data_IF_956330488410
#
_entry.id   IF_956330488410
#
_cell.length_a   1.000
_cell.length_b   1.000
_cell.length_c   1.000
_cell.angle_alpha   90.00
_cell.angle_beta   90.00
_cell.angle_gamma   90.00
#
_symmetry.space_group_name_H-M   'P 1'
#
loop_
_entity.id
_entity.type
_entity.pdbx_description
1 polymer ?
#
# COMPACT_ATOMS: atom_id res chain seq x y z
N UNK A 1 1.25 -38.99 43.91
CA UNK A 1 2.35 -40.47 43.73
C UNK A 1 2.73 -39.87 42.06
N UNK A 2 3.98 -39.21 42.20
CA UNK A 2 4.99 -39.33 41.26
C UNK A 2 4.08 -39.13 39.86
N UNK A 3 4.76 -37.57 39.19
CA UNK A 3 6.34 -37.47 38.54
C UNK A 3 6.02 -37.55 36.99
N UNK A 4 7.00 -36.09 36.59
CA UNK A 4 7.40 -35.99 34.98
C UNK A 4 6.51 -35.48 34.08
N UNK A 5 6.88 -34.88 33.33
CA UNK A 5 7.70 -33.21 33.14
C UNK A 5 7.61 -32.38 31.81
N UNK A 6 7.23 -31.31 32.40
CA UNK A 6 6.93 -30.28 31.56
C UNK A 6 8.15 -29.26 31.04
N UNK A 7 8.28 -29.77 29.55
CA UNK A 7 9.28 -28.98 28.67
C UNK A 7 9.36 -27.69 28.35
N UNK A 8 8.96 -26.72 29.26
CA UNK A 8 9.21 -25.17 28.60
C UNK A 8 10.08 -24.95 27.95
N UNK A 9 10.04 -24.23 26.35
CA UNK A 9 11.03 -23.63 26.03
C UNK A 9 12.24 -22.97 26.66
N UNK A 10 13.23 -22.64 25.98
CA UNK A 10 14.15 -21.76 26.32
C UNK A 10 14.27 -20.82 26.18
N UNK A 11 13.48 -19.71 27.17
CA UNK A 11 14.03 -18.63 27.28
C UNK A 11 15.47 -18.29 27.18
N UNK A 12 15.86 -17.83 26.29
CA UNK A 12 17.29 -16.85 26.96
C UNK A 12 17.25 -15.82 26.77
N UNK A 13 17.29 -15.77 28.33
CA UNK A 13 17.26 -14.55 29.02
C UNK A 13 18.76 -14.18 28.37
N UNK A 14 19.29 -13.22 27.37
CA UNK A 14 20.26 -12.79 27.09
C UNK A 14 20.79 -11.19 28.21
N UNK A 15 21.01 -12.18 29.56
CA UNK A 15 21.88 -11.28 30.87
C UNK A 15 22.87 -10.67 30.21
N UNK A 16 22.72 -9.13 30.21
CA UNK A 16 23.96 -8.22 30.87
C UNK A 16 25.07 -8.78 31.07
N UNK A 17 25.58 -9.37 30.40
CA UNK A 17 26.95 -9.73 31.06
C UNK A 17 28.12 -8.50 30.25
N UNK A 18 27.63 -7.35 30.46
CA UNK A 18 28.60 -6.38 31.10
C UNK A 18 30.10 -7.02 32.18
N UNK A 19 30.97 -7.78 31.76
CA UNK A 19 31.83 -7.82 32.03
C UNK A 19 32.47 -6.43 32.08
N UNK A 20 32.16 -5.64 32.82
CA UNK A 20 32.85 -4.66 33.92
C UNK A 20 34.29 -5.39 33.57
N UNK A 21 35.47 -4.86 32.63
CA UNK A 21 36.70 -4.83 32.85
C UNK A 21 36.75 -3.96 34.09
N UNK A 22 37.52 -4.57 35.21
CA UNK A 22 37.92 -3.80 36.70
C UNK A 22 39.41 -3.47 36.42
N UNK A 23 39.74 -2.70 35.42
CA UNK A 23 40.48 -1.82 35.25
C UNK A 23 41.15 -1.64 36.62
N UNK A 24 41.80 -2.47 37.50
CA UNK A 24 42.29 -2.21 38.52
C UNK A 24 43.35 -1.22 38.80
N UNK A 25 42.97 -0.13 38.35
CA UNK A 25 44.02 1.01 38.90
C UNK A 25 44.26 1.33 39.95
N UNK A 26 45.48 0.60 40.80
CA UNK A 26 45.76 1.11 42.00
C UNK A 26 46.70 1.96 41.44
N UNK A 27 46.20 3.14 41.83
CA UNK A 27 47.27 4.02 41.58
C UNK A 27 47.57 4.17 43.43
N UNK A 28 48.42 4.17 43.96
CA UNK A 28 49.41 4.74 45.15
C UNK A 28 50.21 4.76 44.81
N UNK A 29 50.76 5.69 43.69
CA UNK A 29 52.15 6.89 43.72
C UNK A 29 52.27 7.49 45.04
N UNK A 30 52.88 6.47 46.17
CA UNK A 30 53.27 7.65 46.91
C UNK A 30 54.99 7.50 46.79
N UNK A 31 55.49 8.61 46.02
CA UNK A 31 56.57 9.11 46.76
C UNK A 31 57.06 9.70 47.32
N UNK A 32 57.43 8.68 48.99
CA UNK A 32 58.16 9.09 49.98
C UNK A 32 59.28 8.91 49.86
N UNK A 33 59.93 9.60 49.62
CA UNK A 33 62.00 9.67 49.97
C UNK A 33 62.03 9.77 51.62
N UNK A 34 61.51 8.69 52.65
CA UNK A 34 62.38 8.87 53.77
C UNK A 34 63.62 7.75 53.63
N UNK A 35 64.74 8.65 53.77
CA UNK A 35 66.40 8.58 53.96
C UNK A 35 66.33 7.97 55.57
N UNK A 36 66.82 6.68 55.52
CA UNK A 36 66.59 5.68 56.43
C UNK A 36 68.49 5.31 55.77
N UNK A 37 69.71 5.74 56.80
CA UNK A 37 71.04 4.95 56.75
C UNK A 37 70.83 3.53 56.83
N UNK A 38 71.46 2.97 56.36
CA UNK A 38 72.08 1.78 56.73
C UNK A 38 71.15 -0.24 56.12
N UNK A 39 70.96 0.61 54.85
CA UNK A 39 70.43 -0.97 54.25
C UNK A 39 70.83 -0.97 53.07
N UNK A 40 70.36 -1.52 51.91
CA UNK A 40 70.96 -1.63 50.74
C UNK A 40 69.64 -0.47 50.43
N UNK A 41 70.55 0.49 49.33
CA UNK A 41 69.45 1.55 48.54
C UNK A 41 68.09 0.94 47.69
N UNK A 42 67.47 0.50 48.02
CA UNK A 42 66.24 0.07 47.13
C UNK A 42 65.57 0.74 46.64
N UNK A 43 64.81 1.04 45.50
CA UNK A 43 64.11 2.39 44.98
C UNK A 43 63.06 1.79 43.85
N UNK A 44 61.56 2.07 44.01
CA UNK A 44 60.70 1.48 42.87
C UNK A 44 60.58 2.38 41.81
N UNK A 45 60.35 0.82 40.92
CA UNK A 45 59.92 0.76 39.28
C UNK A 45 58.79 0.54 39.40
N UNK A 46 58.03 1.28 38.07
CA UNK A 46 57.38 0.89 37.30
C UNK A 46 57.15 -0.28 36.52
N UNK A 47 56.97 -1.50 35.81
CA UNK A 47 57.24 -2.15 34.60
C UNK A 47 55.47 -1.79 34.14
N UNK A 48 55.70 -1.16 33.01
CA UNK A 48 54.28 -1.58 32.15
C UNK A 48 54.48 -2.44 31.12
N UNK A 49 53.93 -4.06 31.08
CA UNK A 49 54.07 -4.69 30.60
C UNK A 49 52.98 -4.92 29.28
N UNK A 50 52.25 -4.30 28.18
CA UNK A 50 51.56 -4.06 27.73
C UNK A 50 49.94 -3.70 28.08
N UNK A 51 50.19 -2.31 28.60
CA UNK A 51 49.47 -1.75 29.61
C UNK A 51 49.10 -2.24 30.99
N UNK A 52 49.93 -3.56 31.20
CA UNK A 52 49.76 -4.07 32.97
C UNK A 52 50.83 -3.58 34.01
N UNK A 53 50.42 -2.76 34.43
CA UNK A 53 51.57 -2.35 35.18
C UNK A 53 51.83 -2.99 36.70
N UNK A 54 53.45 -3.17 37.08
CA UNK A 54 53.89 -3.85 38.10
C UNK A 54 54.72 -2.62 38.77
N UNK A 55 54.69 -2.57 39.96
CA UNK A 55 55.89 -1.83 40.96
C UNK A 55 56.88 -2.99 41.47
N UNK A 56 58.05 -2.97 41.16
CA UNK A 56 59.44 -3.58 41.98
C UNK A 56 60.08 -2.78 42.58
N UNK A 57 60.51 -3.04 43.58
CA UNK A 57 61.11 -2.47 44.62
C UNK A 57 62.66 -2.87 44.49
N UNK A 58 63.58 -2.34 43.92
CA UNK A 58 64.86 -3.06 43.35
C UNK A 58 66.21 -2.29 43.79
N UNK A 59 67.45 -3.20 43.66
CA UNK A 59 68.60 -2.41 43.92
C UNK A 59 69.45 -2.57 42.84
N UNK A 60 68.53 -3.02 41.72
CA UNK A 60 69.37 -3.51 40.51
C UNK A 60 69.28 -1.87 39.62
N UNK A 61 70.50 -2.05 39.10
CA UNK A 61 71.08 -0.44 38.06
C UNK A 61 70.45 -0.73 36.33
N UNK A 62 70.03 -2.33 35.99
CA UNK A 62 70.54 -2.45 34.64
C UNK A 62 68.69 -2.76 34.47
N UNK A 63 68.24 -1.83 33.46
CA UNK A 63 66.38 -2.89 33.18
C UNK A 63 66.44 -4.24 33.22
N UNK A 64 67.08 -4.79 32.70
CA UNK A 64 66.89 -6.04 32.32
C UNK A 64 66.91 -7.10 33.70
N UNK A 65 68.14 -7.17 34.59
CA UNK A 65 67.58 -7.56 36.03
C UNK A 65 66.64 -7.18 36.86
N UNK A 66 65.88 -5.73 36.58
CA UNK A 66 64.64 -5.41 36.86
C UNK A 66 64.05 -6.26 36.86
N UNK A 67 63.42 -6.04 35.30
CA UNK A 67 62.76 -7.56 34.90
C UNK A 67 62.50 -8.67 34.90
N UNK A 68 63.93 -9.20 35.38
CA UNK A 68 64.22 -10.44 35.55
C UNK A 68 63.34 -10.69 37.26
N UNK A 69 63.70 -9.51 38.33
CA UNK A 69 62.86 -9.84 39.33
C UNK A 69 61.89 -9.88 39.53
N UNK A 70 61.00 -9.21 38.36
CA UNK A 70 60.07 -9.41 38.35
C UNK A 70 59.05 -10.60 37.86
N UNK A 71 60.03 -11.31 37.02
CA UNK A 71 59.71 -12.82 36.65
C UNK A 71 59.24 -12.17 34.96
N UNK A 72 59.74 -11.12 34.54
CA UNK A 72 59.32 -10.77 33.08
C UNK A 72 60.23 -11.00 32.57
N UNK A 73 60.29 -11.59 31.71
CA UNK A 73 61.43 -12.26 30.37
C UNK A 73 60.45 -11.70 29.14
N UNK A 74 61.66 -11.26 28.63
CA UNK A 74 61.39 -10.82 27.19
C UNK A 74 61.67 -11.79 26.31
N UNK A 75 60.79 -11.94 25.24
CA UNK A 75 60.96 -12.50 23.97
C UNK A 75 61.91 -11.85 23.11
N UNK A 76 62.33 -12.68 21.67
CA UNK A 76 63.16 -12.51 21.25
C UNK A 76 63.04 -11.16 20.29
N UNK A 77 61.76 -10.79 19.90
CA UNK A 77 61.65 -9.15 19.37
C UNK A 77 60.77 -8.35 19.56
N UNK A 78 60.49 -8.75 21.30
CA UNK A 78 60.02 -7.65 22.42
C UNK A 78 61.18 -6.22 22.30
N UNK A 79 60.26 -5.29 22.44
CA UNK A 79 61.40 -4.10 22.92
C UNK A 79 60.99 -3.54 23.74
N UNK A 80 62.11 -2.87 24.58
CA UNK A 80 62.21 -2.11 25.17
C UNK A 80 62.08 -0.49 25.88
N UNK A 81 61.31 0.07 26.01
CA UNK A 81 61.09 1.78 25.81
C UNK A 81 61.61 2.03 27.59
N UNK A 82 63.06 2.73 27.90
CA UNK A 82 63.51 2.80 28.88
C UNK A 82 63.87 4.37 29.16
N UNK A 83 63.27 5.38 28.57
CA UNK A 83 63.57 6.92 28.28
C UNK A 83 62.81 7.22 29.83
N UNK A 84 61.76 6.66 30.05
CA UNK A 84 61.28 7.15 31.68
C UNK A 84 61.85 6.25 32.82
N UNK A 85 62.72 5.46 32.75
CA UNK A 85 63.65 5.20 33.89
C UNK A 85 64.83 6.04 34.07
N UNK A 86 65.46 5.66 35.50
CA UNK A 86 67.02 6.80 35.90
C UNK A 86 67.27 5.59 37.11
N UNK A 87 68.28 5.13 36.83
CA UNK A 87 68.82 4.01 37.64
C UNK A 87 68.94 4.64 38.81
N UNK A 88 68.68 4.01 40.67
CA UNK A 88 68.77 4.52 41.72
C UNK A 88 67.56 5.76 41.98
N UNK A 89 67.01 6.22 40.76
CA UNK A 89 65.72 6.90 41.19
C UNK A 89 64.58 6.36 41.20
N UNK A 90 63.93 5.84 40.06
CA UNK A 90 62.83 4.85 39.44
C UNK A 90 62.45 5.67 38.35
N UNK A 91 61.03 5.33 38.12
CA UNK A 91 60.83 5.74 36.91
C UNK A 91 60.08 4.75 36.23
N UNK A 92 59.54 4.88 34.82
CA UNK A 92 58.59 3.37 34.45
C UNK A 92 60.06 2.93 33.46
N UNK A 93 59.39 1.86 33.29
CA UNK A 93 59.88 1.26 32.12
C UNK A 93 59.35 0.49 31.25
N UNK A 94 58.85 0.59 29.94
CA UNK A 94 57.83 0.09 29.60
C UNK A 94 58.36 -1.44 28.49
N UNK A 95 57.58 -2.39 28.27
CA UNK A 95 58.13 -3.45 27.58
C UNK A 95 56.85 -3.85 26.41
N UNK A 96 57.31 -3.22 25.61
CA UNK A 96 56.59 -3.60 24.25
C UNK A 96 56.34 -4.58 23.52
N UNK A 97 55.34 -6.06 23.66
CA UNK A 97 55.60 -6.96 23.55
C UNK A 97 55.37 -7.18 21.68
N UNK A 98 56.16 -7.71 21.18
CA UNK A 98 55.49 -8.35 19.67
C UNK A 98 54.51 -9.58 19.46
N UNK A 99 53.36 -9.12 19.67
CA UNK A 99 52.21 -10.18 19.24
C UNK A 99 51.44 -10.06 18.10
N UNK A 100 51.83 -11.52 17.15
CA UNK A 100 51.12 -11.61 15.89
C UNK A 100 49.90 -11.67 15.83
N UNK A 101 48.80 -10.39 15.75
CA UNK A 101 47.37 -10.68 14.87
C UNK A 101 47.43 -11.23 14.01
N UNK A 102 46.01 -11.70 13.79
CA UNK A 102 45.60 -12.10 12.20
C UNK A 102 44.33 -11.25 11.89
N UNK A 103 44.66 -10.68 10.73
CA UNK A 103 43.84 -9.98 10.26
C UNK A 103 43.10 -10.61 8.88
N UNK A 104 41.82 -10.79 9.52
CA UNK A 104 40.54 -11.29 8.47
C UNK A 104 39.63 -10.56 7.64
N UNK A 105 40.10 -10.43 6.42
CA UNK A 105 39.39 -9.54 5.05
C UNK A 105 38.40 -10.26 4.28
N UNK A 106 37.21 -10.67 4.57
CA UNK A 106 36.63 -11.60 3.58
C UNK A 106 37.07 -12.85 3.88
N UNK A 107 37.38 -13.52 2.77
CA UNK A 107 38.13 -14.71 2.97
C UNK A 107 39.54 -14.74 3.10
N UNK A 108 40.19 -13.60 2.84
CA UNK A 108 41.46 -13.53 2.89
C UNK A 108 42.08 -13.26 4.63
N UNK A 109 43.29 -14.06 5.52
CA UNK A 109 43.16 -14.13 6.57
C UNK A 109 45.22 -13.76 6.56
N UNK A 110 45.79 -12.54 7.10
CA UNK A 110 47.20 -11.88 6.81
C UNK A 110 47.58 -11.51 7.84
N UNK A 111 48.44 -12.35 8.57
CA UNK A 111 49.52 -12.33 9.86
C UNK A 111 49.99 -10.69 9.64
N UNK A 112 50.12 -10.03 10.92
CA UNK A 112 51.10 -8.83 11.04
C UNK A 112 51.51 -9.10 12.20
N UNK A 113 52.42 -8.61 12.43
CA UNK A 113 53.20 -8.20 13.55
C UNK A 113 53.19 -6.75 14.52
N UNK A 114 52.74 -6.36 15.84
CA UNK A 114 52.29 -5.16 16.05
C UNK A 114 52.90 -5.57 17.39
N UNK A 115 53.08 -4.06 18.21
CA UNK A 115 53.54 -3.48 19.18
C UNK A 115 52.25 -2.97 20.05
N UNK A 116 51.22 -2.66 18.92
CA UNK A 116 49.91 -2.14 20.27
C UNK A 116 49.73 -2.75 21.28
N UNK A 117 48.83 -2.19 22.59
CA UNK A 117 48.76 -2.76 23.30
C UNK A 117 46.73 -2.71 22.94
N UNK A 118 46.15 -2.07 22.41
CA UNK A 118 44.51 -2.42 22.23
C UNK A 118 44.74 -2.68 20.40
N UNK A 119 43.37 -3.65 20.23
CA UNK A 119 43.27 -4.13 18.73
C UNK A 119 42.89 -2.74 18.11
N UNK A 120 42.47 -1.25 18.65
CA UNK A 120 42.62 -0.27 17.59
C UNK A 120 43.95 0.47 17.66
N UNK A 121 44.68 0.61 18.57
CA UNK A 121 46.19 0.78 18.01
C UNK A 121 46.53 -0.60 16.70
N UNK A 122 46.78 -1.24 17.24
CA UNK A 122 46.80 -2.31 16.39
C UNK A 122 46.90 -2.03 14.90
N UNK A 123 45.59 -2.01 14.68
CA UNK A 123 44.95 -1.72 13.45
C UNK A 123 45.61 -0.70 12.82
N UNK A 124 45.76 0.92 13.69
CA UNK A 124 46.49 1.98 13.17
C UNK A 124 48.06 1.70 13.17
N UNK A 125 48.65 0.67 13.22
CA UNK A 125 49.80 0.43 13.51
C UNK A 125 50.31 -0.01 11.89
N UNK A 126 49.20 -0.84 11.43
CA UNK A 126 49.35 -1.70 10.27
C UNK A 126 48.80 -1.04 9.06
N UNK A 127 48.42 0.19 9.30
CA UNK A 127 47.53 1.06 8.75
C UNK A 127 45.84 0.73 7.84
N UNK A 128 45.17 -0.08 8.59
CA UNK A 128 43.94 -0.45 8.54
C UNK A 128 43.04 0.90 9.23
N UNK A 129 42.51 1.40 8.68
CA UNK A 129 41.23 2.48 9.77
C UNK A 129 40.20 1.67 10.00
N UNK A 130 39.96 1.00 11.18
CA UNK A 130 39.19 0.32 12.09
C UNK A 130 37.61 1.16 12.32
N UNK A 131 38.49 2.42 12.22
CA UNK A 131 36.58 3.25 13.00
C UNK A 131 35.39 3.08 12.19
N UNK A 132 35.35 3.05 10.71
CA UNK A 132 34.42 2.51 9.70
C UNK A 132 34.07 1.47 9.62
N UNK A 133 34.96 0.17 10.21
CA UNK A 133 34.75 -1.46 9.92
C UNK A 133 33.82 -1.49 11.03
N UNK A 134 33.04 -2.67 10.29
CA UNK A 134 32.73 -4.04 11.86
C UNK A 134 33.98 -4.66 12.01
N UNK A 135 33.83 -4.52 13.41
CA UNK A 135 35.12 -5.41 14.33
C UNK A 135 34.27 -6.96 15.21
N UNK A 136 35.02 -7.82 14.96
CA UNK A 136 34.37 -8.94 16.01
C UNK A 136 34.97 -8.53 17.21
N UNK A 137 36.21 -7.82 17.50
CA UNK A 137 36.37 -7.15 18.75
C UNK A 137 35.99 -5.71 19.53
N UNK A 138 36.34 -5.28 20.38
CA UNK A 138 36.15 -3.55 20.38
C UNK A 138 37.72 -3.07 20.46
N UNK A 139 37.55 -1.55 20.43
CA UNK A 139 38.90 -1.29 19.44
C UNK A 139 39.35 -1.10 20.76
N UNK A 140 38.89 -1.12 22.37
CA UNK A 140 39.68 -1.14 23.48
C UNK A 140 39.88 -2.28 24.00
N UNK A 141 39.91 -3.64 22.99
CA UNK A 141 40.13 -4.99 23.37
C UNK A 141 41.62 -5.10 24.25
N UNK A 142 42.34 -5.66 24.76
CA UNK A 142 43.85 -6.09 24.83
C UNK A 142 44.01 -6.76 23.70
N UNK A 143 45.76 -6.92 22.76
CA UNK A 143 45.94 -7.43 21.83
C UNK A 143 46.74 -8.43 22.59
N UNK A 144 46.40 -9.94 21.91
CA UNK A 144 46.82 -10.82 22.65
C UNK A 144 47.42 -11.80 21.40
N UNK A 145 48.65 -12.36 21.38
CA UNK A 145 49.40 -12.79 20.22
C UNK A 145 48.49 -14.21 20.14
N UNK A 146 48.44 -14.21 18.25
CA UNK A 146 47.75 -15.09 17.92
C UNK A 146 46.16 -14.75 17.52
N UNK A 147 45.53 -13.78 17.95
CA UNK A 147 43.84 -13.10 17.93
C UNK A 147 43.83 -13.12 16.18
N UNK A 148 42.49 -13.43 16.53
CA UNK A 148 41.89 -13.37 15.00
C UNK A 148 40.76 -12.07 14.83
N UNK A 149 41.42 -11.11 13.94
CA UNK A 149 40.44 -9.56 13.98
C UNK A 149 39.69 -10.15 12.46
N UNK A 150 38.70 -9.78 12.33
CA UNK A 150 37.89 -9.99 11.45
C UNK A 150 37.28 -8.13 11.14
N UNK A 151 37.77 -8.16 10.18
CA UNK A 151 37.39 -6.55 9.68
C UNK A 151 36.54 -6.43 8.44
N UNK A 152 35.02 -6.06 8.95
CA UNK A 152 34.20 -6.16 7.56
C UNK A 152 34.01 -4.80 7.03
N UNK A 153 33.56 -4.50 5.87
CA UNK A 153 33.64 -3.62 5.24
C UNK A 153 32.26 -3.01 5.65
N UNK A 154 31.91 -1.97 5.79
CA UNK A 154 30.55 -1.28 6.17
C UNK A 154 29.49 -1.34 4.95
N UNK A 155 28.29 -1.74 5.51
CA UNK A 155 26.94 -2.45 4.47
C UNK A 155 26.65 -0.40 3.95
N UNK A 156 26.84 -0.49 3.04
CA UNK A 156 26.15 0.85 1.88
C UNK A 156 24.88 0.86 1.50
N UNK A 157 23.88 1.42 2.32
CA UNK A 157 22.36 1.87 2.42
C UNK A 157 22.07 2.76 2.35
N UNK A 158 20.89 2.59 0.89
CA UNK A 158 20.17 3.91 0.51
C UNK A 158 18.42 4.25 1.53
N UNK A 159 18.82 4.88 1.52
CA UNK A 159 17.40 5.65 2.54
C UNK A 159 16.74 6.49 1.40
N UNK A 160 15.58 5.99 0.96
CA UNK A 160 14.20 6.95 0.25
C UNK A 160 13.67 7.43 1.27
N UNK A 161 13.02 8.55 1.29
CA UNK A 161 12.00 8.80 2.06
C UNK A 161 11.41 10.48 1.69
N UNK A 162 10.50 10.95 1.69
CA UNK A 162 9.92 12.05 1.37
C UNK A 162 10.00 12.91 0.24
N UNK A 163 10.68 12.63 -0.55
CA UNK A 163 11.36 12.52 -1.63
C UNK A 163 12.76 12.49 -2.16
N UNK A 164 13.77 12.51 -0.60
CA UNK A 164 14.86 12.54 -0.43
C UNK A 164 15.64 11.57 -0.41
N UNK A 165 16.94 11.03 -0.85
CA UNK A 165 17.30 10.34 -0.60
C UNK A 165 18.65 10.50 -0.09
N UNK A 166 19.13 9.00 1.25
CA UNK A 166 20.42 9.33 2.24
C UNK A 166 21.20 8.03 2.10
N UNK A 167 22.47 8.44 1.75
CA UNK A 167 22.75 7.32 1.53
C UNK A 167 23.57 7.42 3.10
N UNK A 168 23.69 5.89 3.73
CA UNK A 168 24.26 5.13 5.08
C UNK A 168 25.02 4.44 5.61
N UNK A 169 26.25 4.61 5.90
CA UNK A 169 27.19 3.65 6.21
C UNK A 169 27.10 3.05 7.14
N UNK A 170 26.40 1.58 7.18
CA UNK A 170 26.56 0.83 8.40
C UNK A 170 27.06 -0.26 9.10
N UNK A 171 27.15 -0.86 10.05
CA UNK A 171 27.55 -2.25 10.61
C UNK A 171 26.80 -3.01 11.17
N UNK A 172 26.75 -4.07 10.98
CA UNK A 172 25.47 -5.05 11.42
C UNK A 172 24.50 -4.29 11.96
N UNK A 173 23.62 -3.38 11.25
CA UNK A 173 22.06 -3.07 11.73
C UNK A 173 20.87 -3.04 11.81
N UNK A 174 19.94 -3.03 11.76
CA UNK A 174 18.56 -3.39 11.12
C UNK A 174 18.14 -2.26 10.55
N UNK A 175 17.39 -2.26 9.66
CA UNK A 175 16.41 -1.50 9.11
C UNK A 175 15.94 0.18 10.27
N UNK A 176 15.85 -0.41 11.35
CA UNK A 176 15.11 0.75 12.16
C UNK A 176 16.44 1.50 12.54
N UNK A 177 17.42 0.57 12.82
CA UNK A 177 18.50 2.03 13.23
C UNK A 177 19.01 2.16 12.17
N UNK A 178 18.75 2.10 10.83
CA UNK A 178 19.81 3.12 9.31
C UNK A 178 18.30 4.24 9.51
N UNK A 179 17.44 4.02 9.33
CA UNK A 179 16.03 5.02 9.77
C UNK A 179 16.53 5.87 10.78
N UNK A 180 16.42 5.45 11.90
CA UNK A 180 17.23 6.45 13.16
C UNK A 180 18.41 7.61 12.89
N UNK A 181 19.38 7.08 12.17
CA UNK A 181 20.52 7.03 11.70
C UNK A 181 20.27 8.48 10.94
N UNK A 182 19.75 7.94 9.49
CA UNK A 182 19.05 9.17 8.60
C UNK A 182 18.54 10.26 9.09
N UNK A 183 18.29 10.44 10.64
CA UNK A 183 17.32 11.09 11.79
C UNK A 183 15.91 11.31 11.08
N UNK A 184 15.50 10.22 10.71
CA UNK A 184 14.03 9.87 10.38
C UNK A 184 13.33 9.56 11.47
N UNK A 185 12.07 10.43 11.67
CA UNK A 185 10.60 9.58 12.49
C UNK A 185 10.04 9.17 11.73
N UNK A 186 9.43 8.02 12.32
CA UNK A 186 8.15 7.10 12.12
C UNK A 186 7.06 7.79 12.83
N UNK A 187 5.81 8.14 12.37
CA UNK A 187 4.67 8.17 13.38
C UNK A 187 4.34 6.43 12.91
N UNK A 188 3.11 6.70 13.96
CA UNK A 188 2.67 5.39 14.56
C UNK A 188 2.13 4.53 13.11
N UNK A 189 1.51 4.93 12.10
CA UNK A 189 1.39 4.14 11.11
C UNK A 189 2.35 3.88 10.05
N UNK A 190 3.15 4.90 9.65
CA UNK A 190 4.21 4.89 8.98
C UNK A 190 4.76 3.49 9.03
N UNK A 191 5.52 2.95 8.15
CA UNK A 191 6.75 1.81 7.66
C UNK A 191 7.81 1.94 6.92
N UNK A 192 8.28 1.06 6.87
CA UNK A 192 9.22 0.85 5.54
C UNK A 192 9.23 -0.38 5.04
N UNK A 193 10.15 -0.53 3.57
CA UNK A 193 10.22 -1.76 3.31
C UNK A 193 11.83 -1.49 2.40
N UNK A 194 12.20 -2.85 2.80
CA UNK A 194 12.04 -3.85 4.09
C UNK A 194 11.32 -3.19 5.58
N UNK A 195 10.94 -4.32 6.08
CA UNK A 195 10.40 -4.14 7.39
C UNK A 195 11.41 -3.47 8.40
N UNK A 196 11.12 -2.74 9.50
CA UNK A 196 11.83 -2.07 10.70
C UNK A 196 12.76 -3.28 10.88
N UNK A 197 12.52 -4.83 11.58
CA UNK A 197 13.34 -5.93 12.06
C UNK A 197 14.21 -6.30 11.14
N UNK A 198 13.96 -5.98 9.74
CA UNK A 198 14.82 -6.79 8.94
C UNK A 198 16.36 -6.75 9.32
N UNK A 199 17.37 -7.20 8.88
CA UNK A 199 18.94 -7.30 9.05
C UNK A 199 19.44 -6.08 7.75
N UNK A 200 19.87 -5.49 7.54
CA UNK A 200 20.67 -4.70 6.28
C UNK A 200 21.60 -5.52 5.53
N UNK A 201 21.59 -5.13 4.32
CA UNK A 201 22.41 -5.99 3.68
C UNK A 201 23.58 -5.07 2.85
N UNK A 202 24.75 -4.96 2.14
CA UNK A 202 25.55 -3.93 1.50
C UNK A 202 24.92 -3.54 0.13
N UNK A 203 23.77 -2.77 -0.16
CA UNK A 203 23.57 -1.86 -1.02
C UNK A 203 22.27 -2.15 -1.15
N UNK A 204 21.55 -2.27 0.23
CA UNK A 204 20.32 -2.66 0.53
C UNK A 204 19.31 -1.06 0.09
N UNK A 205 18.54 -1.27 -0.70
CA UNK A 205 17.81 0.03 -0.56
C UNK A 205 16.26 -0.26 0.40
N UNK A 206 16.25 1.18 1.18
CA UNK A 206 15.13 1.16 2.57
C UNK A 206 14.23 2.23 1.73
N UNK A 207 12.73 1.78 1.38
CA UNK A 207 11.98 2.77 1.26
C UNK A 207 10.74 3.37 2.12
N UNK A 208 10.38 4.40 2.66
CA UNK A 208 9.81 5.00 3.39
C UNK A 208 8.48 5.56 3.08
N UNK A 209 7.50 4.65 3.99
CA UNK A 209 5.84 4.91 3.22
C UNK A 209 5.42 5.66 4.22
N UNK A 210 4.90 7.52 4.11
CA UNK A 210 3.98 8.10 5.24
C UNK A 210 2.65 7.60 5.15
N UNK A 211 2.26 7.43 6.34
CA UNK A 211 0.63 7.04 5.95
C UNK A 211 -0.09 8.27 6.89
N UNK A 212 -1.48 8.56 6.36
CA UNK A 212 -2.00 9.84 6.66
C UNK A 212 -3.44 9.27 6.93
N UNK A 213 -4.35 9.43 7.55
CA UNK A 213 -5.91 8.95 7.58
C UNK A 213 -6.45 10.66 7.53
N UNK A 214 -6.98 10.55 6.69
CA UNK A 214 -8.06 11.55 6.71
C UNK A 214 -9.83 11.93 7.06
N UNK A 215 -10.15 11.88 7.63
CA UNK A 215 -11.74 12.23 7.59
C UNK A 215 -12.39 13.50 7.09
N UNK A 216 -13.05 12.98 5.77
CA UNK A 216 -13.51 14.48 4.53
C UNK A 216 -14.87 14.07 4.90
N UNK A 217 -15.75 15.41 4.81
CA UNK A 217 -17.04 15.17 4.48
C UNK A 217 -17.95 15.83 3.32
N UNK A 218 -18.48 15.25 2.46
CA UNK A 218 -18.59 15.93 1.11
C UNK A 218 -20.36 15.84 0.75
N UNK A 219 -20.67 16.72 0.13
CA UNK A 219 -22.53 16.32 -0.16
C UNK A 219 -22.21 15.98 -1.51
N UNK A 220 -23.30 14.87 -1.76
CA UNK A 220 -23.45 13.28 -2.57
C UNK A 220 -25.17 13.80 -2.81
N UNK A 221 -25.16 13.56 -5.03
CA UNK A 221 -26.73 14.18 -5.20
C UNK A 221 -27.52 12.62 -4.98
N UNK A 222 -29.53 12.49 -4.57
CA UNK A 222 -29.82 11.39 -4.22
C UNK A 222 -30.79 12.03 -5.50
N UNK A 223 -30.46 10.88 -6.84
CA UNK A 223 -31.49 10.93 -7.61
C UNK A 223 -33.13 10.84 -7.14
N UNK A 224 -33.49 11.65 -7.69
CA UNK A 224 -35.15 11.83 -7.49
C UNK A 224 -35.62 10.43 -8.37
N UNK A 225 -36.63 9.93 -7.70
CA UNK A 225 -37.46 8.98 -8.75
C UNK A 225 -38.77 9.27 -9.40
N UNK A 226 -39.37 8.62 -11.00
CA UNK A 226 -40.18 9.07 -11.77
C UNK A 226 -41.61 8.25 -11.17
N UNK A 227 -42.52 8.71 -10.95
CA UNK A 227 -43.65 8.39 -10.96
C UNK A 227 -44.68 8.64 -12.16
N UNK A 228 -45.15 7.33 -13.15
CA UNK A 228 -46.20 7.58 -14.29
C UNK A 228 -47.38 7.52 -13.92
N UNK A 229 -48.58 8.84 -14.28
CA UNK A 229 -49.79 8.27 -13.94
C UNK A 229 -50.46 8.22 -15.30
N UNK A 230 -51.71 7.69 -15.30
CA UNK A 230 -52.86 7.95 -16.45
C UNK A 230 -53.51 8.92 -16.21
N UNK A 231 -53.86 9.57 -17.40
CA UNK A 231 -54.82 10.55 -17.48
C UNK A 231 -56.20 10.02 -18.65
N UNK A 232 -57.21 9.79 -18.10
CA UNK A 232 -58.10 9.66 -18.94
C UNK A 232 -59.02 10.10 -19.93
N UNK A 233 -58.93 12.09 -19.60
CA UNK A 233 -59.15 12.81 -20.43
C UNK A 233 -57.99 13.37 -21.31
N UNK A 234 -56.94 13.04 -20.84
CA UNK A 234 -55.77 13.36 -21.66
C UNK A 234 -55.21 12.57 -23.26
N UNK A 235 -55.53 13.13 -24.00
CA UNK A 235 -55.14 12.21 -25.58
C UNK A 235 -53.78 11.26 -25.13
N UNK A 236 -54.00 10.47 -25.70
CA UNK A 236 -53.07 9.53 -26.49
C UNK A 236 -51.32 9.74 -26.60
N UNK A 237 -50.65 10.11 -25.85
CA UNK A 237 -49.30 10.42 -26.49
C UNK A 237 -49.26 11.94 -25.98
N UNK A 238 -49.59 12.41 -25.65
CA UNK A 238 -49.23 13.81 -24.61
C UNK A 238 -49.15 13.39 -23.17
N UNK A 239 -48.05 14.32 -22.68
CA UNK A 239 -48.02 14.23 -21.25
C UNK A 239 -48.10 15.32 -20.73
N UNK A 240 -48.06 15.91 -19.28
CA UNK A 240 -47.98 16.69 -18.64
C UNK A 240 -47.40 16.06 -17.35
N UNK A 241 -46.50 16.61 -16.51
CA UNK A 241 -45.64 16.74 -15.81
C UNK A 241 -46.93 17.70 -14.34
N UNK A 242 -47.08 17.11 -13.43
CA UNK A 242 -47.58 18.03 -12.36
C UNK A 242 -46.83 18.10 -11.22
N UNK A 243 -45.88 17.46 -10.91
CA UNK A 243 -44.49 17.93 -9.89
C UNK A 243 -43.33 17.37 -10.58
N UNK A 244 -42.78 18.52 -10.78
CA UNK A 244 -41.15 18.60 -11.22
C UNK A 244 -40.23 17.71 -9.65
N UNK A 245 -39.69 16.95 -10.54
CA UNK A 245 -38.57 15.78 -9.77
C UNK A 245 -37.55 16.78 -9.11
N UNK A 246 -37.02 16.76 -8.10
CA UNK A 246 -36.14 17.39 -7.42
C UNK A 246 -35.12 16.20 -6.94
N UNK A 247 -33.72 16.37 -7.30
CA UNK A 247 -32.74 15.59 -6.68
C UNK A 247 -32.56 16.21 -5.01
N UNK A 248 -32.20 15.35 -4.24
CA UNK A 248 -32.26 14.90 -3.09
C UNK A 248 -30.61 15.24 -2.58
N UNK A 249 -29.74 15.38 -1.45
CA UNK A 249 -28.66 15.07 -1.19
C UNK A 249 -28.62 14.54 -0.21
N UNK A 250 -27.27 14.32 0.32
CA UNK A 250 -26.93 13.08 1.19
C UNK A 250 -25.19 14.05 1.74
N UNK A 251 -25.15 14.06 2.93
CA UNK A 251 -23.67 14.56 3.66
C UNK A 251 -23.18 13.17 4.07
N UNK A 252 -22.06 13.04 3.33
CA UNK A 252 -21.27 11.03 3.55
C UNK A 252 -20.03 11.75 4.31
N UNK A 253 -19.35 11.46 5.19
CA UNK A 253 -18.32 11.33 5.68
C UNK A 253 -17.57 9.94 5.48
N UNK A 254 -16.58 10.43 4.94
CA UNK A 254 -15.24 9.37 4.29
C UNK A 254 -14.25 9.27 5.56
N UNK A 255 -13.68 8.15 5.82
CA UNK A 255 -12.09 8.00 6.05
C UNK A 255 -11.41 7.63 5.34
N UNK A 256 -9.91 8.40 4.73
CA UNK A 256 -9.72 8.15 3.34
C UNK A 256 -7.76 8.18 4.04
N UNK A 257 -7.59 6.93 4.10
CA UNK A 257 -5.94 6.21 4.07
C UNK A 257 -5.05 6.63 2.88
N UNK A 258 -4.19 7.12 3.03
CA UNK A 258 -3.24 7.98 2.24
C UNK A 258 -1.80 7.55 2.34
N UNK A 259 -0.98 6.78 1.30
CA UNK A 259 0.31 6.52 1.49
C UNK A 259 1.23 7.33 0.45
N UNK A 260 2.14 8.09 1.29
CA UNK A 260 3.02 8.93 0.05
C UNK A 260 1.98 9.57 -0.67
N UNK A 261 0.71 9.85 -0.23
CA UNK A 261 0.24 10.96 -0.83
C UNK A 261 -0.88 10.35 -1.67
N UNK A 262 -0.87 9.28 -2.55
CA UNK A 262 -1.61 8.74 -2.66
C UNK A 262 -3.00 7.82 -2.11
N UNK A 263 -4.00 8.09 -2.81
CA UNK A 263 -5.40 7.18 -1.62
C UNK A 263 -5.32 5.93 -2.13
N UNK A 264 -4.94 5.11 -0.62
CA UNK A 264 -5.20 3.83 -0.80
C UNK A 264 -6.22 2.76 -0.61
N UNK A 265 -7.32 3.69 0.66
CA UNK A 265 -8.16 3.55 0.89
C UNK A 265 -9.63 4.21 1.07
N UNK A 266 -10.75 4.24 0.95
CA UNK A 266 -11.52 5.10 1.16
C UNK A 266 -13.28 4.13 1.75
N UNK A 267 -13.44 4.33 3.06
CA UNK A 267 -14.77 3.83 4.12
C UNK A 267 -15.29 5.01 4.36
N UNK A 268 -16.65 4.55 4.23
CA UNK A 268 -18.09 5.22 4.56
C UNK A 268 -17.85 4.99 6.37
N UNK A 269 -18.05 5.85 6.94
CA UNK A 269 -18.42 6.37 8.08
C UNK A 269 -19.84 6.51 8.57
N UNK A 270 -20.43 7.15 8.44
CA UNK A 270 -21.55 7.74 7.93
C UNK A 270 -22.34 8.59 6.71
N UNK A 271 -23.41 8.29 6.89
CA UNK A 271 -24.23 9.05 5.57
C UNK A 271 -25.87 9.53 6.38
N UNK A 272 -26.04 11.19 6.14
CA UNK A 272 -27.22 11.42 6.26
C UNK A 272 -28.03 12.40 5.27
N UNK A 273 -29.24 12.31 5.18
CA UNK A 273 -29.78 12.83 4.03
C UNK A 273 -30.15 14.38 4.46
N UNK A 274 -29.82 15.60 3.84
CA UNK A 274 -29.82 16.81 4.32
C UNK A 274 -30.57 17.48 3.26
N UNK A 275 -31.13 16.76 2.50
CA UNK A 275 -32.36 17.07 1.28
C UNK A 275 -33.09 15.76 0.18
N UNK A 276 -34.12 15.31 0.90
CA UNK A 276 -34.97 14.40 0.88
C UNK A 276 -35.28 14.93 -1.06
N UNK A 277 -35.30 13.93 -1.96
CA UNK A 277 -35.57 13.79 -3.71
C UNK A 277 -36.91 14.12 -3.50
N UNK A 278 -37.61 14.71 -4.31
CA UNK A 278 -39.06 15.25 -4.35
C UNK A 278 -39.32 14.19 -6.12
N UNK A 279 -39.95 13.76 -5.66
CA UNK A 279 -40.62 12.28 -6.64
C UNK A 279 -41.22 13.19 -8.15
N UNK A 280 -40.60 12.44 -9.10
CA UNK A 280 -41.44 13.75 -10.43
C UNK A 280 -42.69 13.07 -10.83
N UNK A 281 -43.65 13.78 -10.71
CA UNK A 281 -44.99 13.11 -11.06
C UNK A 281 -45.48 13.38 -12.55
N UNK A 282 -45.60 12.50 -13.03
CA UNK A 282 -46.12 12.56 -14.87
C UNK A 282 -47.36 12.02 -15.39
N UNK A 283 -48.03 12.56 -15.94
CA UNK A 283 -49.47 11.94 -16.70
C UNK A 283 -49.12 11.58 -18.01
N UNK A 284 -49.78 10.59 -18.23
CA UNK A 284 -49.75 9.97 -19.80
C UNK A 284 -51.49 9.97 -20.07
N UNK A 285 -52.11 10.51 -21.03
CA UNK A 285 -52.74 10.02 -21.96
C UNK A 285 -53.13 8.95 -22.13
N UNK A 286 -54.31 8.57 -21.62
CA UNK A 286 -55.24 7.19 -21.95
C UNK A 286 -56.21 7.29 -23.35
N UNK A 287 -56.86 8.34 -23.09
CA UNK A 287 -58.27 8.82 -24.13
C UNK A 287 -57.18 8.42 -25.29
N UNK A 288 -58.31 7.50 -26.11
CA UNK A 288 -58.00 7.25 -27.47
C UNK A 288 -58.79 8.28 -28.06
N UNK A 289 -57.58 9.13 -28.68
CA UNK A 289 -58.33 10.25 -29.51
C UNK A 289 -59.77 9.95 -30.58
N UNK A 290 -60.48 10.39 -30.61
CA UNK A 290 -61.65 10.13 -30.91
C UNK A 290 -61.78 9.84 -32.55
N UNK A 291 -62.25 8.34 -32.45
CA UNK A 291 -61.35 7.94 -33.93
C UNK A 291 -62.73 8.01 -34.93
N UNK A 292 -62.30 9.50 -35.45
CA UNK A 292 -63.29 9.50 -36.43
C UNK A 292 -63.86 8.50 -37.73
N UNK A 293 -64.92 8.60 -38.17
CA UNK A 293 -65.44 7.33 -38.95
C UNK A 293 -65.20 7.82 -40.06
N UNK A 294 -64.35 7.08 -41.11
CA UNK A 294 -64.10 7.51 -42.41
C UNK A 294 -65.24 6.70 -43.30
N UNK A 295 -66.17 6.34 -42.84
CA UNK A 295 -67.36 5.39 -43.60
C UNK A 295 -67.02 4.32 -43.83
N UNK A 296 -66.16 3.69 -44.01
CA UNK A 296 -65.44 2.90 -44.46
C UNK A 296 -65.97 1.55 -43.67
N UNK A 297 -67.31 0.88 -44.21
CA UNK A 297 -67.05 -0.73 -43.45
C UNK A 297 -67.08 -1.94 -43.63
N UNK A 298 -66.32 -2.24 -44.85
CA UNK A 298 -65.46 -3.32 -45.15
C UNK A 298 -64.89 -2.97 -46.17
N UNK A 299 -62.95 -3.52 -46.07
CA UNK A 299 -62.04 -3.30 -46.89
C UNK A 299 -61.13 -4.23 -46.94
N UNK A 300 -60.59 -5.04 -48.13
CA UNK A 300 -59.88 -6.07 -48.61
C UNK A 300 -60.24 -7.64 -47.31
N UNK A 301 -61.54 -7.75 -47.56
CA UNK A 301 -62.32 -8.62 -46.76
C UNK A 301 -62.08 -8.38 -45.59
N UNK A 302 -62.44 -7.41 -44.53
CA UNK A 302 -62.14 -7.00 -43.41
C UNK A 302 -63.56 -6.50 -43.17
N UNK A 303 -63.83 -6.48 -41.98
CA UNK A 303 -64.98 -5.19 -41.78
C UNK A 303 -65.05 -4.66 -40.65
N UNK A 304 -65.81 -3.38 -40.58
CA UNK A 304 -65.89 -2.47 -39.03
C UNK A 304 -66.47 -3.82 -37.94
N UNK A 305 -65.53 -3.52 -36.56
CA UNK A 305 -66.51 -4.41 -35.82
C UNK A 305 -65.46 -5.84 -35.36
N UNK A 306 -64.93 -6.53 -36.50
CA UNK A 306 -64.48 -7.45 -36.69
C UNK A 306 -63.56 -8.28 -35.51
N UNK A 307 -64.16 -8.95 -34.83
CA UNK A 307 -63.28 -9.41 -33.80
C UNK A 307 -61.98 -10.47 -34.32
N UNK A 308 -60.71 -10.54 -33.80
CA UNK A 308 -59.45 -11.56 -34.68
C UNK A 308 -58.24 -11.84 -33.09
N UNK A 309 -58.70 -13.04 -33.11
CA UNK A 309 -57.50 -13.69 -32.12
C UNK A 309 -56.35 -13.11 -32.87
N UNK A 310 -55.32 -13.20 -32.31
CA UNK A 310 -54.23 -12.52 -32.42
C UNK A 310 -52.93 -12.99 -31.80
N UNK A 311 -52.09 -12.62 -32.10
CA UNK A 311 -50.40 -12.67 -31.29
C UNK A 311 -49.61 -11.00 -31.54
N UNK A 312 -49.59 -10.47 -30.42
CA UNK A 312 -48.46 -8.95 -30.90
C UNK A 312 -46.97 -9.48 -30.53
N UNK A 313 -45.93 -8.68 -31.01
CA UNK A 313 -44.67 -8.53 -30.53
C UNK A 313 -44.34 -7.00 -30.78
N UNK A 314 -43.39 -6.58 -30.22
CA UNK A 314 -42.54 -5.32 -30.03
C UNK A 314 -41.60 -4.67 -30.31
N UNK A 315 -41.07 -4.07 -31.09
CA UNK A 315 -40.12 -3.25 -31.53
C UNK A 315 -39.87 -1.70 -31.36
N UNK A 316 -38.79 -1.63 -31.06
CA UNK A 316 -38.52 -0.17 -31.48
C UNK A 316 -37.67 0.46 -32.23
N UNK A 317 -37.43 1.75 -32.80
CA UNK A 317 -36.91 2.55 -33.91
C UNK A 317 -35.40 2.54 -33.97
N UNK A 318 -34.91 1.63 -33.04
CA UNK A 318 -33.72 1.07 -33.30
C UNK A 318 -33.22 0.52 -34.53
N UNK A 319 -31.91 0.31 -34.74
CA UNK A 319 -31.45 -0.37 -36.03
C UNK A 319 -31.49 -1.97 -36.04
N UNK A 320 -31.90 -2.06 -35.00
CA UNK A 320 -31.78 -3.83 -34.49
C UNK A 320 -33.07 -4.36 -34.76
N UNK A 321 -33.98 -3.41 -35.06
CA UNK A 321 -35.31 -4.16 -34.60
C UNK A 321 -36.29 -3.86 -36.15
N UNK A 322 -35.77 -2.27 -36.58
CA UNK A 322 -35.99 -1.69 -37.61
C UNK A 322 -35.19 -1.54 -39.04
N UNK A 323 -33.98 -2.35 -38.64
CA UNK A 323 -32.97 -2.55 -40.40
C UNK A 323 -33.15 -1.20 -40.65
N UNK A 324 -32.96 -0.18 -40.52
CA UNK A 324 -32.84 1.62 -41.04
C UNK A 324 -32.90 2.53 -39.32
N UNK A 325 -32.06 3.56 -39.95
CA UNK A 325 -32.32 3.91 -38.60
C UNK A 325 -32.59 5.77 -38.91
N UNK A 326 -32.89 5.90 -40.26
CA UNK A 326 -34.07 6.41 -40.35
C UNK A 326 -35.60 6.84 -40.28
N UNK A 327 -35.93 6.07 -39.18
CA UNK A 327 -37.34 5.93 -37.58
C UNK A 327 -38.60 6.38 -38.97
N UNK A 328 -38.49 6.18 -39.99
CA UNK A 328 -39.52 6.05 -41.19
C UNK A 328 -40.18 5.08 -41.49
N UNK A 329 -41.87 5.21 -41.12
CA UNK A 329 -42.57 4.49 -41.05
C UNK A 329 -43.30 4.16 -42.74
N UNK A 330 -44.06 3.13 -42.94
CA UNK A 330 -44.62 2.54 -44.42
C UNK A 330 -45.82 3.68 -44.91
N UNK A 331 -46.45 3.95 -43.83
CA UNK A 331 -47.51 5.41 -44.20
C UNK A 331 -46.44 7.04 -44.48
N UNK A 332 -45.25 6.80 -44.16
CA UNK A 332 -44.43 8.00 -44.09
C UNK A 332 -44.26 8.55 -42.54
N UNK A 333 -44.61 8.19 -41.68
CA UNK A 333 -44.83 9.07 -40.14
C UNK A 333 -43.34 8.23 -39.32
N UNK A 334 -43.21 9.44 -38.55
CA UNK A 334 -41.77 9.30 -38.06
C UNK A 334 -41.90 8.68 -36.71
N UNK A 335 -41.24 7.80 -36.51
CA UNK A 335 -40.52 7.23 -34.54
C UNK A 335 -39.25 7.49 -34.73
N UNK A 336 -39.10 7.58 -33.42
CA UNK A 336 -37.78 7.80 -32.60
C UNK A 336 -37.75 7.07 -31.38
N UNK A 337 -36.79 6.30 -30.28
CA UNK A 337 -36.67 6.16 -29.07
C UNK A 337 -36.75 7.63 -28.33
N UNK A 338 -37.61 7.36 -27.45
CA UNK A 338 -37.71 8.34 -26.42
C UNK A 338 -38.77 9.74 -27.04
N UNK A 339 -39.48 9.35 -27.89
CA UNK A 339 -40.92 9.78 -28.31
C UNK A 339 -42.27 9.38 -27.45
N UNK A 340 -43.13 10.25 -26.86
CA UNK A 340 -44.22 10.25 -26.14
C UNK A 340 -44.91 8.56 -27.31
N UNK A 341 -45.69 7.94 -26.39
CA UNK A 341 -46.25 6.69 -27.19
C UNK A 341 -47.16 7.38 -28.22
N UNK A 342 -46.77 7.02 -29.63
CA UNK A 342 -47.69 7.41 -30.62
C UNK A 342 -48.95 6.31 -31.03
N UNK A 343 -48.55 5.47 -30.28
CA UNK A 343 -49.81 3.98 -30.58
C UNK A 343 -49.99 3.50 -31.84
N UNK A 344 -48.56 3.11 -32.26
CA UNK A 344 -48.45 2.28 -33.41
C UNK A 344 -48.50 1.36 -33.89
N UNK A 345 -48.43 0.87 -35.00
CA UNK A 345 -48.42 -0.92 -35.03
C UNK A 345 -48.06 -1.04 -36.67
N UNK A 346 -47.08 -1.97 -36.38
CA UNK A 346 -46.91 -2.71 -37.40
C UNK A 346 -47.54 -3.92 -38.03
N UNK A 347 -47.82 -3.92 -39.21
CA UNK A 347 -49.43 -4.77 -39.69
C UNK A 347 -49.25 -4.49 -41.24
N UNK A 348 -49.09 -6.10 -41.70
CA UNK A 348 -49.34 -6.38 -43.27
C UNK A 348 -50.54 -7.06 -43.85
N UNK A 349 -51.38 -7.18 -43.09
CA UNK A 349 -52.80 -7.84 -43.33
C UNK A 349 -53.97 -6.39 -43.09
N UNK A 350 -53.92 -5.09 -42.81
CA UNK A 350 -54.56 -4.37 -42.74
C UNK A 350 -54.29 -3.26 -43.52
N UNK A 351 -55.65 -2.45 -44.51
CA UNK A 351 -54.92 -1.51 -45.01
C UNK A 351 -54.04 -0.37 -43.63
N UNK A 352 -53.37 0.41 -44.46
CA UNK A 352 -52.74 1.90 -43.69
C UNK A 352 -53.49 2.91 -43.26
N UNK A 353 -53.29 3.16 -41.99
CA UNK A 353 -54.69 3.99 -41.22
C UNK A 353 -55.42 3.37 -40.44
N UNK A 354 -55.46 2.02 -40.79
CA UNK A 354 -56.67 1.31 -40.02
C UNK A 354 -56.27 1.50 -38.30
N UNK A 355 -57.28 2.04 -37.70
CA UNK A 355 -57.44 1.70 -35.99
C UNK A 355 -57.97 0.15 -35.63
N UNK A 356 -57.36 0.02 -35.08
CA UNK A 356 -57.36 -1.52 -33.96
C UNK A 356 -57.24 -1.37 -32.47
N UNK A 357 -58.27 -1.49 -31.91
CA UNK A 357 -58.10 -1.72 -30.21
C UNK A 357 -57.41 -3.30 -30.54
N UNK A 358 -56.48 -3.37 -29.15
CA UNK A 358 -55.72 -4.70 -28.47
C UNK A 358 -55.86 -4.66 -27.36
N UNK A 359 -56.37 -5.16 -26.70
CA UNK A 359 -56.40 -5.37 -25.22
C UNK A 359 -56.88 -3.85 -24.26
N UNK A 360 -58.02 -3.43 -24.96
CA UNK A 360 -58.81 -2.21 -25.11
C UNK A 360 -57.74 -0.76 -25.40
N UNK A 361 -56.76 -1.01 -25.76
CA UNK A 361 -55.73 0.38 -26.32
C UNK A 361 -55.89 0.10 -28.15
N UNK A 362 -56.53 1.90 -28.44
CA UNK A 362 -56.19 2.15 -29.85
C UNK A 362 -54.94 2.23 -30.78
N UNK A 363 -54.36 1.04 -31.51
CA UNK A 363 -53.54 1.28 -32.57
C UNK A 363 -53.55 1.78 -34.00
N UNK A 364 -52.87 2.71 -34.41
CA UNK A 364 -52.97 3.16 -35.85
C UNK A 364 -51.83 2.29 -36.47
N UNK A 365 -52.29 1.20 -37.60
CA UNK A 365 -51.34 0.72 -38.35
C UNK A 365 -51.12 1.53 -39.43
N UNK A 366 -49.37 1.89 -39.21
CA UNK A 366 -48.95 3.11 -39.96
C UNK A 366 -47.49 2.04 -40.61
N UNK A 367 -47.39 1.09 -40.14
CA UNK A 367 -46.32 0.10 -40.87
C UNK A 367 -46.74 -0.70 -41.29
N UNK A 368 -45.30 -1.66 -41.72
CA UNK A 368 -45.84 -3.30 -42.43
C UNK A 368 -44.81 -4.04 -41.86
N UNK A 369 -43.54 -3.72 -41.08
CA UNK A 369 -42.88 -4.51 -40.70
C UNK A 369 -42.05 -5.64 -41.30
N UNK A 370 -41.90 -6.96 -40.66
CA UNK A 370 -41.31 -7.80 -41.63
C UNK A 370 -41.95 -8.78 -41.96
N UNK A 371 -41.71 -9.46 -42.75
CA UNK A 371 -42.60 -10.88 -44.20
C UNK A 371 -43.86 -11.70 -43.13
N UNK A 372 -43.07 -11.38 -41.64
CA UNK A 372 -43.99 -12.63 -40.95
C UNK A 372 -45.27 -11.96 -40.29
N UNK A 373 -45.45 -10.55 -40.23
CA UNK A 373 -46.34 -9.73 -40.20
C UNK A 373 -47.73 -10.06 -41.22
N UNK A 374 -47.82 -10.70 -42.50
CA UNK A 374 -48.51 -10.77 -43.45
C UNK A 374 -49.31 -11.94 -42.88
N UNK A 375 -49.25 -12.75 -42.03
CA UNK A 375 -50.04 -13.42 -41.38
C UNK A 375 -51.74 -12.76 -40.77
N UNK A 376 -52.52 -13.03 -40.91
CA UNK A 376 -53.92 -12.12 -40.50
C UNK A 376 -53.75 -12.54 -38.82
N UNK A 377 -54.05 -11.55 -38.17
CA UNK A 377 -54.30 -11.79 -35.92
C UNK A 377 -52.47 -11.52 -35.69
N UNK A 378 -51.12 -11.46 -36.65
CA UNK A 378 -50.00 -10.85 -36.62
C UNK A 378 -49.75 -9.36 -36.68
N UNK A 379 -49.33 -8.59 -35.51
CA UNK A 379 -49.11 -7.29 -35.24
C UNK A 379 -48.10 -7.37 -34.39
N UNK A 380 -47.04 -6.01 -34.71
CA UNK A 380 -45.51 -5.48 -33.97
C UNK A 380 -46.29 -4.04 -33.55
N UNK A 381 -45.93 -4.21 -32.44
CA UNK A 381 -46.49 -3.21 -31.72
C UNK A 381 -45.63 -1.89 -31.06
N UNK A 382 -45.04 -0.59 -31.71
CA UNK A 382 -44.08 -0.13 -31.27
C UNK A 382 -44.22 0.79 -30.03
N UNK A 383 -42.98 0.42 -29.42
CA UNK A 383 -42.61 0.61 -28.10
C UNK A 383 -41.28 1.74 -28.27
N UNK A 384 -41.65 2.95 -27.70
CA UNK A 384 -40.91 4.13 -28.27
C UNK A 384 -39.83 4.42 -26.36
N UNK A 385 -39.67 3.38 -25.66
CA UNK A 385 -39.16 3.78 -24.90
C UNK A 385 -37.97 2.74 -24.69
N UNK A 386 -37.41 2.33 -26.34
CA UNK A 386 -36.69 2.16 -27.01
C UNK A 386 -36.58 -0.03 -26.78
N UNK A 387 -35.18 -0.24 -27.37
CA UNK A 387 -34.83 -1.85 -27.52
C UNK A 387 -35.17 -2.72 -26.17
N UNK A 388 -34.17 -2.38 -25.04
CA UNK A 388 -34.44 -2.88 -23.76
C UNK A 388 -36.04 -3.37 -23.64
N UNK A 389 -37.36 -2.10 -23.32
CA UNK A 389 -38.72 -1.87 -23.66
C UNK A 389 -39.29 -2.88 -23.83
N UNK A 390 -38.89 -2.80 -25.45
CA UNK A 390 -39.70 -3.45 -26.42
C UNK A 390 -39.22 -5.26 -26.03
N UNK A 391 -37.99 -5.64 -25.85
CA UNK A 391 -37.48 -7.14 -24.74
C UNK A 391 -38.52 -7.58 -23.89
N UNK A 392 -38.52 -6.57 -22.96
CA UNK A 392 -39.40 -6.72 -22.05
C UNK A 392 -41.17 -7.11 -22.29
N UNK A 393 -40.97 -6.03 -23.01
CA UNK A 393 -43.00 -6.48 -23.78
C UNK A 393 -43.19 -7.65 -24.52
N UNK A 394 -41.99 -8.31 -24.92
CA UNK A 394 -42.25 -9.62 -25.14
C UNK A 394 -43.29 -10.03 -26.37
N UNK A 395 -43.61 -11.28 -26.31
CA UNK A 395 -44.88 -11.66 -27.40
C UNK A 395 -45.74 -12.12 -26.60
N UNK A 396 -47.54 -11.87 -27.04
CA UNK A 396 -48.21 -12.53 -26.41
C UNK A 396 -49.34 -13.08 -27.48
N UNK A 397 -50.59 -13.53 -26.91
CA UNK A 397 -51.73 -13.33 -27.54
C UNK A 397 -52.93 -12.07 -26.74
N UNK A 398 -53.56 -11.57 -27.99
CA UNK A 398 -54.25 -10.45 -28.14
C UNK A 398 -56.38 -10.99 -28.81
N UNK A 399 -56.59 -10.25 -28.56
CA UNK A 399 -58.18 -10.08 -29.19
C UNK A 399 -57.84 -9.14 -30.18
N UNK A 400 -57.75 -8.51 -31.44
CA UNK A 400 -58.09 -7.45 -32.46
C UNK A 400 -59.24 -7.04 -32.64
N UNK A 401 -59.46 -6.16 -32.27
CA UNK A 401 -61.00 -5.17 -32.88
C UNK A 401 -60.82 -4.31 -33.81
N UNK A 402 -61.41 -4.68 -34.91
CA UNK A 402 -61.51 -3.60 -36.25
C UNK A 402 -62.55 -2.54 -35.98
N UNK A 403 -61.74 -0.89 -35.42
CA UNK A 403 -62.47 0.30 -34.83
C UNK A 403 -62.35 1.33 -36.02
N UNK A 404 -61.24 1.13 -37.02
CA UNK A 404 -61.38 1.96 -38.57
C UNK A 404 -60.82 1.18 -39.70
N UNK A 405 -61.35 1.47 -40.24
CA UNK A 405 -60.27 0.38 -41.90
C UNK A 405 -59.56 1.30 -42.87
N UNK A 406 -58.67 1.83 -42.56
CA UNK A 406 -57.75 3.17 -43.55
C UNK A 406 -57.75 4.36 -43.42
N UNK A 407 -57.12 5.54 -43.66
CA UNK A 407 -57.40 6.57 -43.63
C UNK A 407 -58.51 7.10 -44.10
#
# INVERSE_FOLDING_TARGET
MINESGVSPFKRVTGFMATAVIAFVLIVCIFTTSAFAGMAMQYNVVIDDNGRQITVATEETEPIEILEEANIALGANDRLDITGFTAGEGGTIKVDRLNTVNIQLGDVITPYDVYADTVGEALSEIGINGESSALNYSAEDAVENGMVIIVSAPLEVTVEADGETYNISVSDSTVAEVIAYAGITLDADDYTEPALETEVEDGMTITVYRVETKTVTVSETIDHDTETKTDSDMEIGESRTETKGVDGEKSVTYEITYVNGEEQSKNELSSTVTKEPVTEVKYVGTKAADVEPNGVQSKNGYTLGQKISGKYTHYCACVKCCGKSNGVTASGKKVYNGMPNPYYVACNWLPLGSVIQVDGVNYTVVDRGGSRLSQKGRIDIYTPEGHSAALRGGTGSCEIVIVRLGW
#
